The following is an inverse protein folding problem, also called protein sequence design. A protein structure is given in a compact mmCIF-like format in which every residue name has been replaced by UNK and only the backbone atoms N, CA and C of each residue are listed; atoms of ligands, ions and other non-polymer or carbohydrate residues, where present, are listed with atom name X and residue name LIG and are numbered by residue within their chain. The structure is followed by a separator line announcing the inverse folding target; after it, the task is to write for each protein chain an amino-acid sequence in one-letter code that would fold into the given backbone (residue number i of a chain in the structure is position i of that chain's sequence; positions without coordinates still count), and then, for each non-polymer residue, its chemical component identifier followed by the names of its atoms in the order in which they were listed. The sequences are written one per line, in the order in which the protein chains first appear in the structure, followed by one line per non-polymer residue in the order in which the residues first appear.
data_IF_892128038226
#
_entry.id   IF_892128038226
#
_cell.length_a   1.000
_cell.length_b   1.000
_cell.length_c   1.000
_cell.angle_alpha   90.00
_cell.angle_beta   90.00
_cell.angle_gamma   90.00
#
_symmetry.space_group_name_H-M   'P 1'
#
loop_
_entity.id
_entity.type
_entity.pdbx_description
1 polymer ?
#
# COMPACT_ATOMS: atom_id res chain seq x y z
N UNK A 1 7.74 36.40 -11.97
CA UNK A 1 8.40 35.97 -13.62
C UNK A 1 9.89 35.76 -12.97
N UNK A 2 10.26 34.28 -12.67
CA UNK A 2 10.45 32.90 -13.83
C UNK A 2 10.31 31.74 -13.35
N UNK A 3 9.77 30.77 -13.31
CA UNK A 3 9.76 29.18 -13.74
C UNK A 3 10.92 28.67 -12.49
N UNK A 4 10.18 28.27 -11.46
CA UNK A 4 10.68 26.59 -10.71
C UNK A 4 10.10 25.88 -11.16
N UNK A 5 11.05 24.87 -11.80
CA UNK A 5 10.95 23.54 -11.92
C UNK A 5 9.71 22.84 -12.31
N UNK A 6 9.50 22.02 -13.01
CA UNK A 6 8.09 21.17 -13.38
C UNK A 6 8.72 19.90 -13.64
N UNK A 7 7.82 18.58 -13.04
CA UNK A 7 8.02 17.63 -13.04
C UNK A 7 8.16 16.96 -13.65
N UNK A 8 8.62 17.06 -14.92
CA UNK A 8 8.75 16.37 -15.77
C UNK A 8 10.02 15.29 -15.93
N UNK A 9 11.05 15.33 -14.94
CA UNK A 9 12.56 14.91 -14.82
C UNK A 9 13.14 14.13 -13.70
N UNK A 10 12.23 13.05 -13.61
CA UNK A 10 12.52 11.82 -12.91
C UNK A 10 12.59 10.37 -13.65
N UNK A 11 12.06 10.18 -14.46
CA UNK A 11 11.64 9.48 -15.24
C UNK A 11 12.79 9.65 -16.94
N UNK A 12 13.67 10.21 -16.86
CA UNK A 12 14.92 10.16 -18.45
C UNK A 12 16.10 10.94 -17.57
N UNK A 13 17.12 9.95 -17.77
CA UNK A 13 17.90 9.37 -17.71
C UNK A 13 18.81 8.65 -16.70
N UNK A 14 19.44 7.71 -17.63
CA UNK A 14 20.72 6.44 -17.68
C UNK A 14 19.88 5.56 -18.13
N UNK A 15 20.25 5.29 -19.33
CA UNK A 15 20.15 3.49 -19.73
C UNK A 15 21.72 2.86 -19.58
N UNK A 16 21.21 1.90 -19.24
CA UNK A 16 22.39 0.47 -18.83
C UNK A 16 23.50 0.12 -17.65
N UNK A 17 22.72 0.85 -16.37
CA UNK A 17 23.70 0.16 -15.46
C UNK A 17 22.60 0.68 -14.19
N UNK A 18 21.00 1.03 -14.05
CA UNK A 18 20.50 0.81 -13.22
C UNK A 18 19.50 -0.14 -12.61
N UNK A 19 19.89 -1.56 -13.20
CA UNK A 19 19.36 -2.84 -12.85
C UNK A 19 19.76 -3.09 -11.76
N UNK A 20 21.23 -2.97 -11.06
CA UNK A 20 21.27 -3.15 -9.95
C UNK A 20 21.31 -1.91 -8.46
N UNK A 21 21.08 -0.56 -9.36
CA UNK A 21 20.59 0.25 -8.01
C UNK A 21 19.92 0.24 -7.41
N UNK A 22 18.19 -0.17 -8.62
CA UNK A 22 17.29 -0.47 -8.12
C UNK A 22 17.10 -1.49 -7.24
N UNK A 23 17.96 -2.79 -7.80
CA UNK A 23 17.53 -3.66 -6.98
C UNK A 23 18.27 -4.12 -5.06
N UNK A 24 19.41 -2.89 -5.25
CA UNK A 24 20.18 -2.26 -3.66
C UNK A 24 18.84 -1.48 -3.13
N UNK A 25 17.84 -0.65 -3.81
CA UNK A 25 17.37 0.18 -3.25
C UNK A 25 16.05 -0.87 -2.68
N UNK A 26 15.58 -1.50 -3.43
CA UNK A 26 14.22 -2.66 -3.19
C UNK A 26 15.30 -3.47 -1.81
N UNK A 27 16.39 -3.90 -2.20
CA UNK A 27 16.48 -5.06 -0.88
C UNK A 27 16.75 -3.91 0.56
N UNK A 28 17.23 -2.92 0.60
CA UNK A 28 17.32 -2.09 1.80
C UNK A 28 15.62 -1.36 2.19
N UNK A 29 14.80 -1.50 1.26
CA UNK A 29 13.42 -1.06 1.64
C UNK A 29 12.85 -2.72 2.09
N UNK A 30 13.07 -4.42 1.29
CA UNK A 30 12.71 -5.21 2.65
C UNK A 30 13.33 -5.33 3.55
N UNK A 31 14.18 -4.57 4.17
CA UNK A 31 15.44 -5.01 6.02
C UNK A 31 14.19 -4.54 6.65
N UNK A 32 13.07 -3.14 6.06
CA UNK A 32 12.26 -2.44 7.16
C UNK A 32 10.97 -3.52 7.07
N UNK A 33 10.57 -4.21 6.24
CA UNK A 33 9.51 -4.92 5.73
C UNK A 33 9.71 -5.96 6.58
N UNK A 34 10.79 -6.78 6.34
CA UNK A 34 11.26 -8.31 7.33
C UNK A 34 10.47 -8.63 9.05
N UNK A 35 10.56 -7.38 9.67
CA UNK A 35 9.71 -6.90 11.21
C UNK A 35 8.88 -7.48 11.12
N UNK A 36 7.82 -7.34 10.19
CA UNK A 36 6.25 -7.65 10.11
C UNK A 36 5.54 -8.44 9.29
N UNK A 37 6.31 -9.48 8.98
CA UNK A 37 5.78 -10.69 8.27
C UNK A 37 5.46 -11.58 9.89
N UNK A 38 5.52 -11.71 10.95
CA UNK A 38 5.72 -12.57 11.77
C UNK A 38 4.17 -13.01 13.04
N UNK A 39 2.91 -12.49 12.69
CA UNK A 39 2.14 -11.54 13.38
C UNK A 39 0.62 -11.72 12.75
N UNK A 40 -0.07 -12.56 12.31
CA UNK A 40 -1.19 -12.68 11.54
C UNK A 40 -1.92 -14.00 12.03
N UNK A 41 -2.15 -14.19 13.85
CA UNK A 41 -2.94 -15.16 14.00
C UNK A 41 -4.09 -14.19 14.34
N UNK A 42 -5.90 -14.49 13.73
CA UNK A 42 -6.74 -14.27 13.66
C UNK A 42 -7.90 -13.35 14.81
N UNK A 43 -8.49 -12.26 13.82
CA UNK A 43 -9.32 -11.43 14.27
C UNK A 43 -10.75 -11.02 13.24
N UNK A 44 -11.64 -11.74 13.65
CA UNK A 44 -13.17 -11.28 13.46
C UNK A 44 -13.49 -10.13 12.37
N UNK A 45 -14.36 -10.92 11.06
CA UNK A 45 -14.76 -10.30 10.01
C UNK A 45 -16.04 -9.02 9.89
N UNK A 46 -15.37 -7.84 10.85
CA UNK A 46 -15.44 -7.03 10.80
C UNK A 46 -14.85 -6.06 10.23
N UNK A 47 -14.81 -5.36 8.91
CA UNK A 47 -13.95 -4.01 8.70
C UNK A 47 -14.63 -2.83 9.69
N UNK A 48 -13.62 -2.77 10.26
CA UNK A 48 -13.94 -1.45 11.45
C UNK A 48 -13.64 -0.15 11.10
N UNK A 49 -15.14 0.62 10.61
CA UNK A 49 -14.61 2.02 10.13
C UNK A 49 -13.80 2.50 11.27
N UNK A 50 -12.16 3.14 10.88
CA UNK A 50 -11.48 3.49 11.66
C UNK A 50 -12.00 5.06 12.66
N UNK A 51 -12.10 5.81 11.53
CA UNK A 51 -12.86 7.54 11.80
C UNK A 51 -13.91 7.24 12.59
N UNK A 52 -15.17 6.23 12.90
CA UNK A 52 -16.16 6.34 13.84
C UNK A 52 -15.49 5.53 15.60
N UNK A 53 -15.13 4.54 14.53
CA UNK A 53 -14.11 3.94 16.24
C UNK A 53 -13.40 4.90 16.92
N UNK A 54 -12.68 5.66 16.48
CA UNK A 54 -12.00 7.02 16.75
C UNK A 54 -12.99 8.26 17.85
N UNK A 55 -14.07 8.35 16.76
CA UNK A 55 -14.96 9.20 17.25
C UNK A 55 -15.76 8.68 18.53
N UNK A 56 -16.16 7.39 18.34
CA UNK A 56 -16.58 6.79 19.29
C UNK A 56 -15.96 6.82 20.41
N UNK A 57 -14.65 6.57 20.57
CA UNK A 57 -13.48 6.34 22.00
C UNK A 57 -12.85 7.62 22.31
N UNK A 58 -12.95 8.92 21.20
CA UNK A 58 -12.59 10.06 21.60
C UNK A 58 -14.20 10.44 22.37
N UNK A 59 -15.18 10.40 22.00
CA UNK A 59 -16.60 10.69 22.69
C UNK A 59 -16.32 10.04 24.47
N UNK A 60 -16.18 8.49 23.87
CA UNK A 60 -16.26 8.38 25.21
C UNK A 60 -15.40 8.67 26.73
N UNK A 61 -14.34 8.89 26.33
CA UNK A 61 -13.79 9.62 27.13
C UNK A 61 -13.26 11.05 27.33
N UNK A 62 -13.56 11.72 26.53
CA UNK A 62 -13.72 13.25 25.99
C UNK A 62 -14.69 14.26 26.03
N UNK A 63 -16.11 13.48 26.26
CA UNK A 63 -17.17 13.85 25.87
C UNK A 63 -18.50 14.48 27.14
N UNK A 64 -17.80 14.13 28.12
CA UNK A 64 -17.88 14.57 29.61
C UNK A 64 -17.89 16.30 29.96
N UNK A 65 -16.48 16.21 29.29
CA UNK A 65 -15.46 17.28 29.83
C UNK A 65 -16.04 18.29 28.89
N UNK A 66 -16.16 17.82 27.72
CA UNK A 66 -17.10 18.67 25.90
C UNK A 66 -18.73 19.41 26.28
N UNK A 67 -19.16 18.66 26.97
CA UNK A 67 -20.18 18.77 27.80
C UNK A 67 -20.71 19.70 29.00
N UNK A 68 -19.63 19.49 29.45
CA UNK A 68 -19.23 20.64 31.01
C UNK A 68 -18.54 21.82 30.46
N UNK A 69 -18.27 22.44 29.43
CA UNK A 69 -17.77 23.26 28.89
C UNK A 69 -16.77 23.31 29.46
N UNK A 70 -15.61 22.21 29.37
CA UNK A 70 -14.49 22.02 29.62
C UNK A 70 -13.32 22.97 28.54
N UNK A 71 -12.43 23.21 29.13
CA UNK A 71 -11.59 24.24 27.66
C UNK A 71 -10.65 22.42 27.15
N UNK A 72 -10.90 21.89 26.46
CA UNK A 72 -10.08 20.72 25.74
C UNK A 72 -8.79 21.27 25.29
N UNK A 73 -7.83 22.50 25.13
CA UNK A 73 -7.30 22.72 24.71
C UNK A 73 -6.02 22.22 26.09
N UNK A 74 -6.72 21.95 27.55
CA UNK A 74 -6.01 21.34 28.04
C UNK A 74 -6.15 19.84 28.37
N UNK A 75 -6.26 19.14 27.31
CA UNK A 75 -6.43 17.48 27.20
C UNK A 75 -4.83 17.58 26.95
N UNK A 76 -3.80 17.06 27.70
CA UNK A 76 -2.89 16.35 27.40
C UNK A 76 -2.56 15.90 25.79
N UNK A 77 -1.29 15.87 25.49
CA UNK A 77 -0.78 14.72 23.97
C UNK A 77 -0.77 13.23 24.88
N UNK A 78 -0.57 13.11 25.99
CA UNK A 78 -0.17 12.27 27.01
C UNK A 78 -1.44 11.54 27.04
N UNK A 79 -2.82 12.12 27.01
CA UNK A 79 -4.27 11.74 27.15
C UNK A 79 -4.98 10.90 25.84
N UNK A 80 -4.94 11.91 24.49
CA UNK A 80 -4.83 11.99 23.16
C UNK A 80 -4.07 10.83 23.50
N UNK A 81 -2.89 10.50 22.91
CA UNK A 81 -2.14 9.43 22.53
C UNK A 81 -2.67 8.06 23.32
N UNK A 82 -2.77 8.10 24.42
CA UNK A 82 -3.60 6.73 25.04
C UNK A 82 -4.69 6.39 24.76
N UNK A 83 -5.43 7.45 24.51
CA UNK A 83 -6.83 7.03 23.66
C UNK A 83 -6.46 6.39 22.03
N UNK A 84 -5.56 6.65 21.33
CA UNK A 84 -5.32 6.80 20.03
C UNK A 84 -4.77 5.23 19.75
N UNK A 85 -3.88 4.88 21.06
CA UNK A 85 -3.36 3.05 21.39
C UNK A 85 -4.50 2.24 21.16
N UNK A 86 -5.76 2.71 21.67
CA UNK A 86 -6.87 1.86 21.62
C UNK A 86 -7.50 1.48 20.62
N UNK A 87 -7.29 2.45 20.00
CA UNK A 87 -7.96 2.29 18.34
C UNK A 87 -7.20 1.96 17.24
N UNK A 88 -6.00 1.90 17.10
CA UNK A 88 -5.00 1.89 16.53
C UNK A 88 -3.92 0.23 16.45
N UNK A 89 -4.35 -0.77 16.37
CA UNK A 89 -3.52 -1.87 15.75
C UNK A 89 -3.63 -2.06 14.03
N UNK A 90 -2.75 -1.56 13.76
CA UNK A 90 -2.30 -1.20 12.19
C UNK A 90 -3.17 -2.52 11.47
N UNK A 91 -3.32 -3.42 12.15
CA UNK A 91 -4.01 -5.19 11.66
C UNK A 91 -5.38 -4.82 11.58
N UNK A 92 -6.04 -3.71 12.74
CA UNK A 92 -7.58 -3.55 12.50
C UNK A 92 -7.63 -2.55 11.17
N UNK A 93 -6.60 -1.94 10.95
CA UNK A 93 -6.26 -0.66 9.88
C UNK A 93 -6.90 -1.26 8.57
N UNK A 94 -5.79 -2.04 8.49
CA UNK A 94 -5.34 -2.57 6.66
C UNK A 94 -6.60 -3.91 6.52
N UNK A 95 -6.84 -4.08 7.49
CA UNK A 95 -7.21 -5.88 7.80
C UNK A 95 -6.86 -7.17 7.23
N UNK A 96 -7.35 -7.99 6.98
CA UNK A 96 -7.11 -9.11 6.43
C UNK A 96 -6.68 -8.83 5.26
N UNK A 97 -5.40 -8.70 4.53
CA UNK A 97 -4.53 -9.04 3.79
C UNK A 97 -4.43 -10.41 3.09
N UNK A 98 -4.83 -11.15 2.38
CA UNK A 98 -4.23 -12.76 2.22
C UNK A 98 -3.13 -12.64 1.51
N UNK A 99 -2.73 -13.74 1.92
CA UNK A 99 -1.05 -13.80 1.87
C UNK A 99 -0.53 -15.16 1.15
N UNK A 100 0.34 -14.53 -0.34
CA UNK A 100 0.75 -15.55 -1.22
C UNK A 100 2.24 -16.74 -0.50
N UNK A 101 1.60 -17.65 -0.86
CA UNK A 101 2.74 -18.54 -0.38
C UNK A 101 3.71 -18.99 -1.62
N UNK A 102 4.56 -19.96 -1.47
CA UNK A 102 5.31 -21.23 -2.13
C UNK A 102 4.49 -21.91 -2.79
N UNK A 103 3.67 -22.24 -2.57
CA UNK A 103 2.40 -22.72 -3.05
C UNK A 103 1.66 -22.40 -4.50
N UNK A 104 1.85 -20.35 -4.14
CA UNK A 104 1.06 -19.94 -5.50
C UNK A 104 2.15 -20.09 -7.06
N UNK A 105 3.14 -19.91 -6.33
CA UNK A 105 4.18 -19.65 -7.99
C UNK A 105 4.88 -21.12 -8.24
N UNK A 106 4.46 -21.01 -9.79
CA UNK A 106 5.41 -21.66 -10.43
C UNK A 106 6.92 -21.68 -10.64
N UNK A 107 7.57 -23.02 -9.94
CA UNK A 107 8.45 -23.22 -9.80
C UNK A 107 9.69 -23.78 -10.94
N UNK A 108 10.25 -23.10 -11.45
CA UNK A 108 11.65 -23.54 -12.28
C UNK A 108 12.86 -24.19 -11.91
N UNK A 109 13.11 -25.67 -11.84
CA UNK A 109 14.25 -26.58 -11.11
C UNK A 109 15.77 -26.32 -11.53
N UNK A 110 15.29 -25.17 -12.71
CA UNK A 110 16.81 -24.43 -13.03
C UNK A 110 17.26 -22.98 -12.47
N UNK A 111 18.15 -22.99 -12.54
CA UNK A 111 18.94 -21.62 -11.24
C UNK A 111 19.81 -21.09 -12.11
N UNK A 112 20.11 -21.01 -13.92
CA UNK A 112 21.09 -20.58 -14.62
C UNK A 112 21.00 -18.50 -14.36
N UNK A 113 21.93 -17.71 -14.79
CA UNK A 113 21.65 -16.58 -15.08
C UNK A 113 21.11 -16.26 -15.84
N UNK A 114 20.99 -17.12 -16.91
CA UNK A 114 19.43 -17.04 -17.95
C UNK A 114 18.33 -17.57 -17.47
N UNK A 115 18.16 -18.25 -17.11
CA UNK A 115 16.91 -17.98 -16.30
C UNK A 115 16.56 -17.36 -15.27
N UNK A 116 17.22 -16.71 -14.38
CA UNK A 116 17.15 -15.39 -13.77
C UNK A 116 16.77 -14.16 -14.36
N UNK A 117 17.20 -13.77 -15.57
CA UNK A 117 17.12 -13.16 -16.39
C UNK A 117 15.91 -12.98 -17.48
N UNK A 118 15.44 -14.08 -17.68
CA UNK A 118 14.29 -14.56 -18.13
C UNK A 118 12.65 -14.25 -16.85
N UNK A 119 13.31 -14.73 -15.85
CA UNK A 119 12.04 -14.63 -14.79
C UNK A 119 12.07 -12.88 -14.76
N UNK A 120 13.29 -12.10 -14.83
CA UNK A 120 13.26 -10.58 -14.50
C UNK A 120 12.65 -9.80 -15.83
N UNK A 121 12.66 -10.57 -16.92
CA UNK A 121 12.35 -10.07 -17.92
C UNK A 121 10.69 -10.20 -18.18
N UNK A 122 10.11 -11.13 -17.57
CA UNK A 122 8.92 -11.83 -17.31
C UNK A 122 8.49 -10.64 -16.71
N UNK A 123 8.60 -10.73 -15.60
CA UNK A 123 8.02 -9.74 -14.08
C UNK A 123 8.05 -8.26 -14.85
N UNK A 124 8.99 -7.42 -15.67
CA UNK A 124 8.71 -6.66 -16.38
C UNK A 124 7.78 -6.30 -17.60
N UNK A 125 7.52 -6.85 -18.02
CA UNK A 125 6.39 -6.91 -18.88
C UNK A 125 5.36 -7.25 -18.66
N UNK A 126 4.98 -7.82 -17.80
CA UNK A 126 3.65 -7.73 -16.62
C UNK A 126 3.66 -6.58 -16.09
N UNK A 127 4.43 -5.53 -15.63
CA UNK A 127 4.50 -4.55 -14.90
C UNK A 127 4.61 -3.33 -15.99
N UNK A 128 5.08 -3.31 -17.32
CA UNK A 128 4.79 -2.49 -18.39
C UNK A 128 3.18 -2.71 -19.05
N UNK A 129 2.55 -3.91 -19.27
CA UNK A 129 1.38 -3.93 -19.71
C UNK A 129 0.36 -3.61 -18.36
N UNK A 130 0.44 -3.80 -17.05
CA UNK A 130 -0.17 -3.56 -15.99
C UNK A 130 -0.69 -2.14 -15.66
N UNK A 131 1.43 -1.47 -15.14
CA UNK A 131 0.84 0.06 -14.59
C UNK A 131 1.45 0.84 -15.58
N UNK A 132 2.41 0.69 -16.75
CA UNK A 132 2.51 1.44 -17.88
C UNK A 132 1.08 2.73 -18.70
N UNK A 133 0.22 1.96 -18.14
CA UNK A 133 -0.99 1.94 -19.32
C UNK A 133 -1.72 2.49 -18.14
N UNK A 134 -1.66 3.01 -16.91
CA UNK A 134 -2.28 4.18 -15.87
C UNK A 134 -1.72 5.09 -15.95
N UNK A 135 -2.60 6.74 -16.89
CA UNK A 135 -2.28 7.77 -16.80
C UNK A 135 -2.51 8.71 -15.48
N UNK A 136 -2.94 8.22 -14.59
CA UNK A 136 -3.34 9.00 -13.20
C UNK A 136 -3.14 8.02 -12.22
N UNK A 137 -1.87 7.83 -10.79
CA UNK A 137 -2.03 7.48 -10.21
C UNK A 137 -3.34 7.97 -8.92
N UNK A 138 -3.35 6.86 -8.06
CA UNK A 138 -3.78 7.32 -6.78
C UNK A 138 -3.87 8.54 -6.00
N UNK A 139 -2.64 8.87 -5.80
CA UNK A 139 -2.53 9.98 -5.20
C UNK A 139 -2.73 11.01 -5.88
N UNK A 140 -2.73 11.33 -7.04
CA UNK A 140 -2.97 12.24 -7.94
C UNK A 140 -4.54 12.47 -8.13
N UNK A 141 -5.63 11.25 -7.96
CA UNK A 141 -6.11 11.25 -8.06
C UNK A 141 -7.00 11.33 -6.99
N UNK A 142 -6.64 11.48 -5.47
CA UNK A 142 -7.13 11.64 -4.41
C UNK A 142 -6.68 13.18 -4.59
N UNK A 143 -5.74 13.96 -4.41
CA UNK A 143 -5.10 15.06 -4.53
C UNK A 143 -6.64 15.91 -5.29
N UNK A 144 -6.72 15.47 -6.66
CA UNK A 144 -7.58 16.06 -7.53
C UNK A 144 -9.05 16.31 -6.68
N UNK A 145 -9.59 15.65 -6.11
CA UNK A 145 -10.66 14.83 -5.85
C UNK A 145 -11.09 15.55 -4.16
N UNK A 146 -9.65 15.61 -3.61
CA UNK A 146 -10.08 17.03 -2.32
C UNK A 146 -9.78 18.72 -2.69
N UNK A 147 -9.09 18.62 -3.75
CA UNK A 147 -8.97 19.99 -4.50
C UNK A 147 -10.36 20.83 -4.98
N UNK A 148 -10.81 19.88 -5.37
CA UNK A 148 -12.50 20.19 -6.28
C UNK A 148 -13.48 19.27 -5.18
N UNK A 149 -13.51 19.22 -4.17
CA UNK A 149 -14.61 18.81 -3.12
C UNK A 149 -15.06 17.93 -4.00
N UNK A 150 -14.90 16.84 -4.56
CA UNK A 150 -15.44 16.23 -5.72
C UNK A 150 -14.67 14.83 -5.27
N UNK A 151 -15.44 13.78 -4.33
CA UNK A 151 -15.17 12.26 -4.38
C UNK A 151 -15.68 11.30 -5.13
N UNK A 152 -16.45 11.95 -6.29
CA UNK A 152 -16.77 10.90 -7.36
C UNK A 152 -15.68 10.82 -8.34
N UNK A 153 -14.75 11.51 -8.18
CA UNK A 153 -12.99 10.96 -8.72
C UNK A 153 -12.59 9.91 -8.11
N UNK A 154 -12.81 9.80 -6.64
CA UNK A 154 -12.22 8.59 -6.58
C UNK A 154 -12.54 7.46 -7.60
N UNK A 155 -13.90 6.80 -7.78
CA UNK A 155 -14.05 6.13 -8.87
C UNK A 155 -12.86 5.41 -9.72
N UNK A 156 -11.97 6.64 -10.28
CA UNK A 156 -10.57 6.52 -11.52
C UNK A 156 -9.85 5.82 -10.89
N UNK A 157 -9.26 5.54 -9.35
CA UNK A 157 -8.80 4.78 -8.43
C UNK A 157 -8.85 3.20 -8.97
N UNK A 158 -10.38 2.55 -9.10
CA UNK A 158 -10.76 1.20 -9.72
C UNK A 158 -10.04 0.90 -10.60
N UNK A 159 -9.51 1.59 -11.52
CA UNK A 159 -8.69 0.95 -12.63
C UNK A 159 -7.24 0.55 -12.38
N UNK A 160 -6.64 1.87 -10.72
CA UNK A 160 -5.36 1.10 -10.29
C UNK A 160 -5.65 -0.01 -9.85
N UNK A 161 -6.54 -0.26 -8.81
CA UNK A 161 -7.25 -1.39 -8.26
C UNK A 161 -6.82 -2.49 -9.41
N UNK A 162 -8.06 -2.84 -9.89
CA UNK A 162 -7.70 -3.95 -11.29
C UNK A 162 -6.41 -4.10 -11.53
N UNK A 163 -5.65 -3.22 -12.01
CA UNK A 163 -4.30 -3.16 -11.90
C UNK A 163 -3.21 -4.10 -11.26
N UNK A 164 -3.42 -3.85 -10.49
CA UNK A 164 -2.93 -4.85 -9.27
C UNK A 164 -3.07 -6.34 -9.07
N UNK A 165 -4.53 -6.25 -9.14
CA UNK A 165 -5.44 -7.69 -9.52
C UNK A 165 -4.76 -8.32 -10.68
N UNK A 166 -4.76 -7.94 -11.64
CA UNK A 166 -4.09 -8.31 -12.87
C UNK A 166 -2.93 -8.50 -13.28
N UNK A 167 -1.95 -7.59 -12.63
CA UNK A 167 -0.31 -7.90 -12.07
C UNK A 167 -0.35 -8.97 -11.45
N UNK A 168 -0.66 -8.97 -10.04
CA UNK A 168 -0.75 -10.16 -9.21
C UNK A 168 -1.39 -12.39 -9.94
N UNK A 169 -2.24 -11.85 -10.96
CA UNK A 169 -2.80 -12.89 -11.71
C UNK A 169 -1.63 -13.11 -12.97
N UNK A 170 -1.28 -12.68 -13.31
CA UNK A 170 0.24 -12.29 -13.87
C UNK A 170 0.90 -13.50 -13.66
N UNK A 171 1.81 -12.55 -12.66
CA UNK A 171 3.09 -12.58 -11.83
C UNK A 171 3.04 -13.45 -11.63
N UNK A 172 2.31 -14.43 -10.71
CA UNK A 172 1.88 -15.95 -10.20
C UNK A 172 1.80 -16.85 -10.69
N UNK A 173 1.69 -16.84 -12.60
CA UNK A 173 2.20 -17.45 -13.93
C UNK A 173 3.29 -17.93 -14.05
N UNK A 174 4.66 -17.04 -14.02
CA UNK A 174 5.97 -16.80 -14.39
C UNK A 174 6.62 -17.64 -13.56
N UNK A 175 7.53 -19.00 -14.65
CA UNK A 175 8.46 -19.68 -14.08
C UNK A 175 9.52 -18.98 -12.96
N UNK A 176 9.46 -19.46 -12.09
CA UNK A 176 10.33 -18.89 -11.08
C UNK A 176 11.72 -19.64 -10.53
N UNK A 177 12.68 -19.17 -11.03
CA UNK A 177 13.94 -20.04 -10.81
C UNK A 177 13.97 -20.16 -9.00
N UNK A 178 14.06 -21.77 -8.75
CA UNK A 178 14.08 -22.35 -7.22
C UNK A 178 15.51 -21.38 -5.93
N UNK A 179 15.94 -20.77 -6.60
CA UNK A 179 16.73 -19.76 -5.93
C UNK A 179 16.04 -18.25 -5.69
N UNK A 180 15.27 -18.20 -6.19
CA UNK A 180 14.19 -16.40 -6.34
C UNK A 180 12.79 -16.71 -5.68
N UNK A 181 12.36 -18.03 -5.28
CA UNK A 181 11.21 -18.15 -4.69
C UNK A 181 10.72 -17.48 -3.63
N UNK A 182 11.83 -16.66 -2.30
CA UNK A 182 11.23 -16.28 -1.66
C UNK A 182 10.91 -14.85 -2.49
N UNK A 183 12.04 -14.33 -2.91
CA UNK A 183 11.41 -13.03 -3.65
C UNK A 183 10.41 -13.26 -4.66
N UNK A 184 10.09 -14.24 -5.12
CA UNK A 184 8.42 -14.19 -6.02
C UNK A 184 7.16 -14.28 -4.94
N UNK A 185 7.38 -14.97 -3.82
CA UNK A 185 6.30 -14.69 -2.90
C UNK A 185 6.43 -13.76 -2.33
N UNK A 186 7.47 -12.78 -2.11
CA UNK A 186 7.98 -11.32 -1.27
C UNK A 186 6.78 -10.39 -2.72
N UNK A 187 7.54 -10.86 -3.70
CA UNK A 187 6.93 -9.66 -4.68
C UNK A 187 5.29 -9.80 -4.53
N UNK A 188 4.73 -10.83 -4.86
CA UNK A 188 3.20 -11.45 -4.78
C UNK A 188 2.85 -10.82 -3.59
N UNK A 189 3.37 -10.73 -2.45
CA UNK A 189 2.75 -9.84 -1.47
C UNK A 189 2.45 -8.72 -1.27
N UNK A 190 4.09 -8.46 -1.62
CA UNK A 190 3.92 -6.86 -2.17
C UNK A 190 2.81 -6.05 -2.57
N UNK A 191 2.71 -6.53 -3.89
CA UNK A 191 1.07 -6.25 -4.93
C UNK A 191 -0.01 -6.29 -4.01
N UNK A 192 -0.67 -7.67 -3.08
CA UNK A 192 -1.73 -7.52 -2.10
C UNK A 192 -1.71 -6.63 -1.69
N UNK A 193 -0.76 -6.05 -0.53
CA UNK A 193 -0.12 -5.22 0.41
C UNK A 193 -0.53 -3.66 0.13
N UNK A 194 0.13 -3.70 -1.63
CA UNK A 194 -0.39 -1.84 -1.96
C UNK A 194 -1.48 -1.86 -2.57
N UNK A 195 -2.41 -3.14 -3.15
CA UNK A 195 -3.47 -2.97 -3.93
C UNK A 195 -4.63 -2.28 -2.30
N UNK A 196 -4.70 -3.15 -1.30
CA UNK A 196 -4.99 -2.97 0.01
C UNK A 196 -4.72 -1.13 1.05
N UNK A 197 -3.86 -0.75 0.05
CA UNK A 197 -3.54 0.68 0.59
C UNK A 197 -4.64 1.86 -0.43
N UNK A 198 -4.16 1.19 -1.61
CA UNK A 198 -4.94 1.81 -3.03
C UNK A 198 -6.74 1.59 -2.46
N UNK A 199 -7.12 0.57 -2.09
CA UNK A 199 -8.27 0.40 -1.84
C UNK A 199 -8.74 1.10 -0.64
N UNK A 200 -7.93 1.99 0.60
CA UNK A 200 -8.05 2.57 1.33
C UNK A 200 -8.44 3.89 0.99
N UNK A 201 -7.39 4.39 0.40
CA UNK A 201 -7.15 5.69 -0.66
C UNK A 201 -8.37 5.83 -1.24
N UNK A 202 -8.99 4.82 -1.69
CA UNK A 202 -10.05 4.29 -2.73
C UNK A 202 -11.49 5.10 -1.90
N UNK A 203 -11.61 4.87 -0.69
CA UNK A 203 -12.77 4.96 0.22
C UNK A 203 -12.54 5.95 1.31
N UNK A 204 -11.53 7.36 1.23
CA UNK A 204 -11.16 7.93 1.75
C UNK A 204 -12.65 9.19 2.19
N UNK A 205 -13.54 8.88 1.33
CA UNK A 205 -14.31 9.79 2.04
C UNK A 205 -15.60 9.09 2.94
N UNK A 206 -15.29 7.44 3.54
CA UNK A 206 -16.29 7.03 4.34
C UNK A 206 -15.02 6.84 5.27
N UNK A 207 -14.02 6.29 5.24
CA UNK A 207 -13.17 6.36 6.32
C UNK A 207 -11.61 7.18 6.14
N UNK A 208 -11.67 8.45 6.48
CA UNK A 208 -10.64 9.57 6.35
C UNK A 208 -8.99 8.75 6.81
N UNK A 209 -9.49 8.15 8.28
CA UNK A 209 -8.08 8.01 9.31
C UNK A 209 -7.47 6.96 8.84
N UNK A 210 -8.34 5.80 8.28
CA UNK A 210 -7.56 4.38 7.31
C UNK A 210 -6.79 4.94 6.23
N UNK A 211 -7.25 5.64 5.25
CA UNK A 211 -6.31 6.46 4.00
C UNK A 211 -5.11 7.21 4.37
N UNK A 212 -5.56 7.70 5.67
CA UNK A 212 -4.56 8.57 6.29
C UNK A 212 -3.42 7.68 6.61
N UNK A 213 -3.42 6.35 7.59
CA UNK A 213 -2.50 5.82 7.68
C UNK A 213 -2.30 4.50 6.68
N UNK A 214 -2.54 4.92 5.45
CA UNK A 214 -2.54 3.85 4.29
C UNK A 214 -1.17 4.37 3.78
#
# INVERSE_FOLDING_TARGET
MTRLFSPRFIITLFAVPIIGALALFWYFSLQGVLKYERTSDSASSREANLTENFSKTFLDKFGDKIVKGEDLSKISPEEISAASQEIVPFEKIVGVIPIATKDDIAILDENSPEAVKNYFNSLYRVYEKTFLTIEKDDVKILSEAISEDNFSKLAQIDAVISSFDKSFEEVKKIPVPRSWENFAVQELNYLLRSKKFVELIRNVDKDPLAALLA
#
